data_IF_751844022662
#
_entry.id   IF_751844022662
#
_cell.length_a   1.000
_cell.length_b   1.000
_cell.length_c   1.000
_cell.angle_alpha   90.00
_cell.angle_beta   90.00
_cell.angle_gamma   90.00
#
_symmetry.space_group_name_H-M   'P 1'
#
loop_
_entity.id
_entity.type
_entity.pdbx_description
1 polymer ?
#
# COMPACT_ATOMS: atom_id res chain seq x y z
N UNK A 1 -59.54 -34.28 -52.04
CA UNK A 1 -58.03 -34.65 -51.81
C UNK A 1 -57.42 -33.33 -51.24
N UNK A 2 -56.76 -33.53 -49.73
CA UNK A 2 -56.10 -32.76 -49.12
C UNK A 2 -54.97 -31.66 -49.26
N UNK A 3 -54.98 -30.50 -48.35
CA UNK A 3 -54.47 -29.55 -48.68
C UNK A 3 -52.64 -29.81 -48.10
N UNK A 4 -51.90 -29.63 -48.91
CA UNK A 4 -50.81 -29.34 -48.14
C UNK A 4 -49.88 -27.83 -48.36
N UNK A 5 -49.73 -27.57 -47.04
CA UNK A 5 -49.22 -26.59 -46.45
C UNK A 5 -47.65 -26.12 -46.76
N UNK A 6 -46.94 -25.57 -48.01
CA UNK A 6 -45.88 -25.11 -47.80
C UNK A 6 -45.49 -23.87 -46.20
N UNK A 7 -45.58 -24.48 -45.04
CA UNK A 7 -45.06 -23.75 -43.93
C UNK A 7 -43.13 -22.97 -44.40
N UNK A 8 -43.05 -22.09 -45.03
CA UNK A 8 -41.28 -21.96 -44.81
C UNK A 8 -41.40 -21.05 -43.51
N UNK A 9 -40.98 -21.59 -42.46
CA UNK A 9 -40.11 -21.39 -41.25
C UNK A 9 -39.78 -20.00 -41.33
N UNK A 10 -40.54 -19.32 -40.34
CA UNK A 10 -40.37 -18.27 -39.69
C UNK A 10 -38.92 -17.94 -39.02
N UNK A 11 -37.83 -17.64 -39.35
CA UNK A 11 -36.28 -17.07 -39.09
C UNK A 11 -36.41 -16.40 -37.70
N UNK A 12 -36.52 -16.82 -37.10
CA UNK A 12 -36.46 -16.25 -35.48
C UNK A 12 -35.40 -15.44 -35.77
N UNK A 13 -35.75 -14.18 -35.65
CA UNK A 13 -34.85 -12.74 -35.22
C UNK A 13 -34.33 -12.78 -33.77
N UNK A 14 -33.83 -13.68 -33.58
CA UNK A 14 -33.44 -13.80 -31.90
C UNK A 14 -32.30 -12.45 -31.62
N UNK A 15 -33.22 -11.63 -31.55
CA UNK A 15 -32.34 -10.30 -30.97
C UNK A 15 -31.45 -10.40 -29.83
N UNK A 16 -30.35 -10.89 -29.80
CA UNK A 16 -29.15 -10.45 -29.00
C UNK A 16 -29.23 -9.66 -28.00
N UNK A 17 -30.05 -9.65 -27.14
CA UNK A 17 -30.29 -9.30 -25.28
C UNK A 17 -29.21 -9.95 -24.79
N UNK A 18 -27.76 -9.56 -25.34
CA UNK A 18 -26.64 -9.53 -24.70
C UNK A 18 -26.78 -8.20 -23.59
N UNK A 19 -27.19 -8.84 -22.94
CA UNK A 19 -26.86 -8.03 -21.32
C UNK A 19 -25.68 -8.03 -21.24
N UNK A 20 -25.32 -6.73 -21.67
CA UNK A 20 -23.88 -6.09 -20.95
C UNK A 20 -24.01 -6.26 -19.93
N UNK A 21 -23.65 -7.02 -19.00
CA UNK A 21 -23.58 -6.65 -17.53
C UNK A 21 -21.97 -6.23 -17.56
N UNK A 22 -22.09 -4.74 -17.24
CA UNK A 22 -20.98 -4.29 -17.40
C UNK A 22 -20.37 -4.65 -15.81
N UNK A 23 -19.50 -4.67 -15.61
CA UNK A 23 -19.09 -5.60 -14.29
C UNK A 23 -18.91 -4.21 -13.49
N UNK A 24 -19.88 -3.50 -12.82
CA UNK A 24 -20.27 -2.57 -11.97
C UNK A 24 -18.64 -2.32 -11.39
N UNK A 25 -18.23 -1.17 -11.98
CA UNK A 25 -16.84 -0.85 -11.77
C UNK A 25 -17.16 -0.07 -10.58
N UNK A 26 -16.33 -1.26 -9.30
CA UNK A 26 -17.27 -1.43 -8.31
C UNK A 26 -16.47 0.29 -7.51
N UNK A 27 -17.48 1.34 -6.91
CA UNK A 27 -16.38 2.31 -6.53
C UNK A 27 -15.25 2.36 -5.68
N UNK A 28 -14.26 3.48 -5.89
CA UNK A 28 -12.98 3.19 -4.97
C UNK A 28 -13.37 2.96 -3.14
N UNK A 29 -13.02 1.89 -2.49
CA UNK A 29 -13.15 2.41 -1.25
C UNK A 29 -11.93 3.60 -0.78
N UNK A 30 -12.39 4.04 0.41
CA UNK A 30 -11.47 5.15 0.85
C UNK A 30 -11.19 4.62 2.43
N UNK A 31 -10.36 5.04 2.72
CA UNK A 31 -9.59 4.59 4.06
C UNK A 31 -9.45 6.17 5.10
N UNK A 32 -10.12 5.46 6.10
CA UNK A 32 -10.02 6.74 7.41
C UNK A 32 -9.12 7.08 8.11
N UNK A 33 -8.72 5.28 8.82
CA UNK A 33 -7.77 5.58 9.41
C UNK A 33 -6.66 4.14 9.13
N UNK A 34 -5.72 4.44 9.34
CA UNK A 34 -4.82 3.23 8.86
C UNK A 34 -3.13 3.43 9.50
N UNK A 35 -2.51 1.95 9.57
CA UNK A 35 -1.39 1.57 10.61
C UNK A 35 -0.78 0.74 9.77
N UNK A 36 0.83 1.02 9.65
CA UNK A 36 1.61 -0.03 9.75
C UNK A 36 1.22 -1.43 10.29
N UNK A 37 1.47 -2.11 9.34
CA UNK A 37 1.41 -3.57 9.98
C UNK A 37 2.83 -4.44 10.74
N UNK A 38 3.74 -3.88 10.38
CA UNK A 38 4.73 -3.57 11.14
C UNK A 38 5.49 -2.87 12.04
N UNK A 39 5.96 -2.89 13.44
CA UNK A 39 6.90 -2.33 13.67
C UNK A 39 8.25 -2.76 13.68
N UNK A 40 9.38 -1.79 13.26
CA UNK A 40 10.72 -2.51 13.18
C UNK A 40 11.45 -1.71 14.06
N UNK A 41 12.01 -2.47 14.76
CA UNK A 41 13.24 -2.61 15.65
C UNK A 41 14.27 -2.35 15.31
N UNK A 42 15.60 -1.76 15.27
CA UNK A 42 16.82 -1.44 14.72
C UNK A 42 17.92 -1.32 15.40
N UNK A 43 18.80 -1.87 15.55
CA UNK A 43 20.31 -0.57 15.69
C UNK A 43 20.92 -0.15 14.51
N UNK A 44 21.28 1.40 15.13
CA UNK A 44 22.27 2.29 13.92
C UNK A 44 23.09 2.39 14.40
N UNK A 45 24.55 2.22 14.03
CA UNK A 45 25.81 2.69 13.95
C UNK A 45 26.04 4.24 12.62
N UNK A 46 26.07 5.08 13.43
CA UNK A 46 26.04 6.19 12.53
C UNK A 46 27.37 5.97 11.71
N UNK A 47 28.68 6.50 12.70
CA UNK A 47 30.25 6.68 12.23
C UNK A 47 30.49 5.26 10.63
N UNK A 48 29.85 3.92 11.08
CA UNK A 48 29.91 2.85 10.27
C UNK A 48 28.93 3.16 9.14
N UNK A 49 27.27 3.66 9.52
CA UNK A 49 26.30 3.91 8.52
C UNK A 49 25.99 2.52 8.33
N UNK A 50 25.61 1.55 9.63
CA UNK A 50 25.19 0.24 9.43
C UNK A 50 24.19 -0.08 10.21
N UNK A 51 22.97 -0.85 9.85
CA UNK A 51 21.82 -1.14 10.63
C UNK A 51 22.56 -2.57 11.16
N UNK A 52 22.26 -2.89 12.58
CA UNK A 52 22.52 -3.96 13.45
C UNK A 52 21.37 -4.81 13.35
N UNK A 53 21.25 -5.30 14.56
CA UNK A 53 20.22 -6.30 14.81
C UNK A 53 18.75 -5.56 14.42
N UNK A 54 18.39 -5.81 13.62
CA UNK A 54 16.81 -5.48 12.91
C UNK A 54 15.93 -7.05 12.96
N UNK A 55 14.70 -6.51 13.63
CA UNK A 55 13.47 -7.27 14.17
C UNK A 55 12.79 -6.44 13.60
N UNK A 56 11.57 -7.03 12.69
CA UNK A 56 10.03 -6.43 12.69
C UNK A 56 8.94 -7.50 12.98
N UNK A 57 8.17 -6.95 14.29
CA UNK A 57 7.03 -7.51 14.69
C UNK A 57 5.77 -6.91 13.28
N UNK A 58 5.20 -8.36 12.97
CA UNK A 58 4.54 -8.16 11.93
C UNK A 58 2.92 -8.63 12.68
N UNK A 59 1.89 -7.30 12.77
CA UNK A 59 0.24 -8.11 13.20
C UNK A 59 0.06 -7.97 11.48
N UNK A 60 -0.39 -9.06 11.30
CA UNK A 60 -1.44 -9.60 9.94
C UNK A 60 -2.24 -9.78 10.67
N UNK A 61 -3.51 -8.70 10.03
CA UNK A 61 -5.06 -9.24 10.47
C UNK A 61 -5.57 -10.05 9.03
N UNK A 62 -6.31 -11.01 9.15
CA UNK A 62 -6.66 -11.61 8.24
C UNK A 62 -7.67 -10.48 7.29
N UNK A 63 -8.16 -10.29 6.37
CA UNK A 63 -9.19 -9.58 5.71
C UNK A 63 -8.54 -8.19 4.89
N UNK A 64 -7.17 -7.71 5.66
CA UNK A 64 -6.43 -6.68 4.95
C UNK A 64 -6.66 -6.13 3.08
N UNK A 65 -6.80 -4.81 3.03
CA UNK A 65 -6.88 -5.00 1.93
C UNK A 65 -5.94 -4.60 0.93
N UNK A 66 -4.72 -3.96 2.17
CA UNK A 66 -3.09 -3.45 1.28
C UNK A 66 -2.30 -3.68 2.46
N UNK A 67 -1.57 -4.61 1.99
CA UNK A 67 0.17 -4.40 3.13
C UNK A 67 0.42 -3.13 3.30
N UNK A 68 0.44 -2.19 4.61
CA UNK A 68 0.97 -0.85 5.08
C UNK A 68 2.00 -1.45 5.56
N UNK A 69 3.37 -1.47 5.29
CA UNK A 69 4.70 -1.68 5.84
C UNK A 69 5.32 -0.51 5.79
N UNK A 70 6.29 -0.55 6.92
CA UNK A 70 7.47 0.63 6.80
C UNK A 70 8.65 -0.57 6.85
N UNK A 71 9.80 0.23 6.49
CA UNK A 71 10.89 0.06 6.35
C UNK A 71 12.02 0.73 6.67
N UNK A 72 13.56 0.94 7.33
CA UNK A 72 14.62 1.28 6.83
C UNK A 72 15.61 0.40 6.57
N UNK A 73 16.04 1.47 5.69
CA UNK A 73 17.22 0.22 4.42
C UNK A 73 18.63 1.35 4.48
N UNK A 74 19.78 0.90 4.58
CA UNK A 74 20.97 1.20 4.55
C UNK A 74 20.95 1.99 2.56
N UNK A 75 21.58 2.90 2.93
CA UNK A 75 21.95 3.34 1.35
C UNK A 75 23.40 3.13 1.05
N UNK A 76 23.94 2.78 0.27
CA UNK A 76 25.09 2.79 -0.57
C UNK A 76 25.42 4.29 -1.20
N UNK A 77 26.76 4.30 -0.65
CA UNK A 77 27.70 5.34 -1.31
C UNK A 77 26.77 7.13 -0.51
N UNK A 78 26.43 6.58 0.27
CA UNK A 78 25.95 8.27 1.28
C UNK A 78 26.45 8.69 2.40
N UNK A 79 26.65 9.89 1.75
CA UNK A 79 27.53 11.15 2.94
C UNK A 79 27.39 10.62 4.41
N UNK A 80 28.21 10.20 5.45
CA UNK A 80 28.10 10.45 6.90
C UNK A 80 26.65 11.00 7.33
N UNK A 81 26.19 10.59 8.48
CA UNK A 81 24.85 10.84 9.07
C UNK A 81 23.22 10.40 7.73
N UNK A 82 23.77 10.72 6.56
CA UNK A 82 22.62 10.63 5.73
C UNK A 82 22.25 9.29 5.02
N UNK A 83 22.79 7.95 5.79
CA UNK A 83 23.18 6.24 5.26
C UNK A 83 21.78 5.69 5.55
N UNK A 84 20.60 6.44 5.86
CA UNK A 84 19.96 5.39 5.85
C UNK A 84 18.39 6.05 5.25
N UNK A 85 17.41 5.25 4.62
CA UNK A 85 15.94 5.65 3.69
C UNK A 85 15.00 4.63 4.33
N UNK A 86 14.12 5.33 4.79
CA UNK A 86 12.72 5.34 5.79
C UNK A 86 11.89 4.80 4.33
N UNK A 87 11.13 3.84 4.29
CA UNK A 87 10.31 3.48 2.99
C UNK A 87 8.66 3.40 3.83
N UNK A 88 7.60 3.76 3.52
CA UNK A 88 6.18 2.55 3.58
C UNK A 88 5.81 2.12 2.56
N UNK A 89 5.95 0.92 2.09
CA UNK A 89 5.17 0.32 1.09
C UNK A 89 3.95 0.35 1.51
N UNK A 90 3.43 0.57 0.40
CA UNK A 90 1.54 -0.18 0.23
C UNK A 90 1.75 -0.72 -1.18
N UNK A 91 0.70 -2.35 -0.70
CA UNK A 91 0.21 -3.10 -1.44
C UNK A 91 -0.80 -3.39 -1.36
N UNK A 92 -1.73 -3.60 -2.82
CA UNK A 92 -2.73 -4.16 -3.06
C UNK A 92 -3.13 -5.46 -2.93
N UNK A 93 -3.99 -6.08 -2.02
CA UNK A 93 -3.77 -7.53 -2.03
C UNK A 93 -5.30 -7.90 -2.28
N UNK A 94 -6.20 -7.29 -2.83
CA UNK A 94 -7.43 -7.49 -3.11
C UNK A 94 -7.54 -6.86 -4.47
N UNK A 95 -8.45 -7.27 -5.41
CA UNK A 95 -9.02 -6.82 -6.75
C UNK A 95 -9.97 -5.48 -6.97
N UNK A 96 -10.12 -4.76 -5.51
CA UNK A 96 -10.57 -3.26 -5.66
C UNK A 96 -9.97 -2.32 -5.53
N UNK A 97 -10.19 -1.21 -6.03
CA UNK A 97 -9.41 -0.36 -5.95
C UNK A 97 -9.26 0.58 -4.26
N UNK A 98 -8.25 0.89 -3.55
CA UNK A 98 -8.43 1.63 -2.80
C UNK A 98 -7.76 2.84 -3.30
N UNK A 99 -8.06 4.23 -2.45
CA UNK A 99 -7.60 5.50 -2.43
C UNK A 99 -7.44 6.01 -0.76
N UNK A 100 -6.01 6.71 -0.78
CA UNK A 100 -5.72 7.49 0.07
C UNK A 100 -5.41 8.98 -0.05
N UNK A 101 -6.07 9.46 1.08
CA UNK A 101 -6.47 10.42 0.51
C UNK A 101 -6.64 11.40 2.35
N UNK A 102 -5.17 12.14 1.98
CA UNK A 102 -4.94 12.41 3.86
C UNK A 102 -3.67 12.41 3.73
N UNK A 103 -3.09 11.97 5.04
CA UNK A 103 -1.28 12.22 5.67
C UNK A 103 -1.57 11.09 6.32
N UNK A 104 0.01 10.87 5.79
CA UNK A 104 1.20 9.61 6.29
C UNK A 104 1.91 10.19 7.09
N UNK A 105 2.48 9.59 8.37
CA UNK A 105 3.16 9.96 9.09
C UNK A 105 3.81 8.27 9.19
N UNK A 106 5.49 8.93 9.56
CA UNK A 106 6.64 7.95 9.47
C UNK A 106 6.93 8.56 10.72
N UNK A 107 7.29 7.98 11.47
CA UNK A 107 7.79 8.28 12.88
C UNK A 107 8.55 6.76 13.45
N UNK A 108 9.80 7.61 14.29
CA UNK A 108 11.31 6.81 14.59
C UNK A 108 10.93 7.11 16.12
N UNK A 109 11.07 6.20 16.93
CA UNK A 109 11.43 6.50 18.46
C UNK A 109 12.74 5.63 18.75
N UNK A 110 13.30 6.13 20.25
CA UNK A 110 14.58 5.83 20.81
C UNK A 110 14.76 4.62 21.17
N UNK A 111 15.18 4.53 22.34
CA UNK A 111 15.21 3.46 23.30
C UNK A 111 14.52 3.75 24.62
N UNK A 112 14.83 4.98 24.52
CA UNK A 112 13.55 5.69 25.51
C UNK A 112 12.52 5.79 25.30
N UNK A 113 11.78 5.59 24.17
CA UNK A 113 10.50 5.71 23.75
C UNK A 113 10.12 7.40 22.77
N UNK A 114 11.18 8.43 23.24
CA UNK A 114 11.38 9.30 22.79
C UNK A 114 11.24 9.49 20.95
N UNK A 115 10.32 10.22 20.74
CA UNK A 115 10.41 10.51 19.15
C UNK A 115 11.12 11.56 18.63
N UNK A 116 12.40 10.60 17.86
CA UNK A 116 13.47 11.22 17.29
C UNK A 116 13.70 11.85 15.83
N UNK A 117 12.54 10.57 15.33
CA UNK A 117 12.33 11.46 14.01
C UNK A 117 10.73 11.21 13.81
N UNK A 118 10.18 12.33 12.96
CA UNK A 118 8.87 12.47 12.53
C UNK A 118 8.88 13.13 11.32
N UNK A 119 8.09 12.30 10.32
CA UNK A 119 8.22 13.33 8.93
C UNK A 119 6.33 12.96 8.48
N UNK A 120 5.91 14.13 8.12
CA UNK A 120 4.49 13.95 7.68
C UNK A 120 4.40 14.13 6.04
N UNK A 121 3.37 13.34 5.25
CA UNK A 121 3.64 13.51 3.92
C UNK A 121 2.04 13.55 3.48
N UNK A 122 1.37 14.48 3.02
CA UNK A 122 -0.18 15.14 2.34
C UNK A 122 -0.33 13.79 1.45
N UNK A 123 -1.19 12.73 1.02
CA UNK A 123 -0.84 12.39 -0.23
C UNK A 123 -2.77 12.03 -0.50
N UNK A 124 -3.00 12.25 -2.20
CA UNK A 124 -4.01 11.82 -2.63
C UNK A 124 -3.56 10.39 -3.70
N UNK A 125 -3.68 8.95 -3.58
CA UNK A 125 -3.11 8.19 -4.07
C UNK A 125 -4.38 7.11 -4.29
N UNK A 126 -4.25 6.50 -5.98
CA UNK A 126 -5.26 5.08 -5.63
C UNK A 126 -4.11 4.14 -6.17
N UNK A 127 -4.37 2.97 -5.30
CA UNK A 127 -3.83 1.74 -5.79
C UNK A 127 -5.15 0.80 -6.36
N UNK A 128 -5.07 0.41 -7.84
CA UNK A 128 -5.56 -0.73 -8.47
C UNK A 128 -5.39 -2.06 -8.58
N UNK A 129 -5.92 -3.08 -9.18
CA UNK A 129 -5.52 -4.18 -9.14
C UNK A 129 -4.62 -4.56 -11.03
N UNK A 130 -4.66 -3.17 -11.29
CA UNK A 130 -3.99 -3.16 -12.66
C UNK A 130 -2.31 -3.17 -12.27
N UNK A 131 -1.29 -4.31 -13.34
CA UNK A 131 -0.32 -4.29 -12.93
C UNK A 131 0.62 -2.48 -13.05
N UNK A 132 1.65 -2.73 -12.50
CA UNK A 132 2.02 -1.17 -11.89
C UNK A 132 1.27 -0.41 -11.18
N UNK A 133 -0.15 -0.36 -11.24
CA UNK A 133 -0.77 0.76 -10.03
C UNK A 133 -0.95 -0.15 -8.76
N UNK A 134 -0.73 -1.48 -8.63
CA UNK A 134 -1.00 -2.25 -7.28
C UNK A 134 0.21 -1.89 -5.67
N UNK A 135 1.15 -1.27 -6.17
CA UNK A 135 1.99 -1.00 -5.26
C UNK A 135 2.72 0.81 -5.35
N UNK A 136 2.56 1.08 -4.05
CA UNK A 136 3.32 2.73 -4.17
C UNK A 136 4.14 2.79 -2.98
N UNK A 137 5.27 3.50 -3.59
CA UNK A 137 6.18 3.93 -1.95
C UNK A 137 6.36 5.33 -1.47
N UNK A 138 6.22 5.58 -0.49
CA UNK A 138 7.28 7.31 -0.14
C UNK A 138 8.28 6.64 0.60
N UNK A 139 8.84 7.85 0.70
CA UNK A 139 10.47 7.36 0.78
C UNK A 139 11.00 8.44 1.33
N UNK A 140 12.08 8.58 2.84
CA UNK A 140 12.86 9.41 3.27
C UNK A 140 13.93 9.31 3.36
N UNK A 141 15.09 10.93 3.04
CA UNK A 141 15.98 10.40 3.72
C UNK A 141 16.76 10.58 5.44
N UNK A 142 16.57 9.69 5.79
CA UNK A 142 16.75 9.59 7.53
C UNK A 142 18.53 10.28 7.92
N UNK A 143 18.84 10.98 9.13
CA UNK A 143 19.77 11.28 9.56
C UNK A 143 19.29 11.10 11.12
N UNK A 144 20.34 9.98 11.73
CA UNK A 144 20.05 8.92 13.12
C UNK A 144 20.98 9.42 13.35
N UNK A 145 21.68 9.56 15.10
CA UNK A 145 22.82 9.18 15.79
C UNK A 145 22.41 7.85 15.41
N UNK A 146 24.11 7.17 16.08
CA UNK A 146 23.78 5.97 16.73
C UNK A 146 23.16 5.82 17.59
N UNK A 147 22.69 4.54 17.50
CA UNK A 147 21.68 4.10 18.74
C UNK A 147 20.99 2.66 18.27
N UNK A 148 19.32 2.63 19.42
CA UNK A 148 18.31 1.33 18.97
C UNK A 148 17.19 2.57 19.01
N UNK A 149 16.17 1.78 17.75
CA UNK A 149 15.22 2.58 17.59
C UNK A 149 13.95 1.69 16.98
N UNK A 150 12.84 2.03 16.73
CA UNK A 150 11.36 1.71 16.54
C UNK A 150 11.14 2.58 15.76
N UNK A 151 10.89 1.70 14.47
CA UNK A 151 10.24 2.78 13.35
C UNK A 151 8.71 2.03 13.42
N UNK A 152 7.87 3.00 12.97
CA UNK A 152 6.42 2.57 12.25
C UNK A 152 5.81 3.71 11.75
N UNK A 153 4.61 3.58 11.27
CA UNK A 153 4.00 4.73 9.90
C UNK A 153 2.13 4.42 10.43
N UNK A 154 1.87 5.70 10.26
CA UNK A 154 0.33 5.92 10.35
C UNK A 154 -0.49 6.37 9.39
N UNK A 155 -1.26 6.23 8.94
CA UNK A 155 -2.22 7.15 8.50
C UNK A 155 -3.47 7.83 8.55
N UNK A 156 -4.10 8.58 8.57
CA UNK A 156 -5.43 9.77 8.76
C UNK A 156 -5.79 10.02 7.46
N UNK A 157 -6.90 9.83 7.30
CA UNK A 157 -7.96 11.18 6.38
C UNK A 157 -7.94 12.27 6.55
N UNK A 158 -8.00 12.74 5.62
CA UNK A 158 -8.41 14.72 5.78
C UNK A 158 -10.07 14.86 5.49
#
# INVERSE_FOLDING_TARGET
>A
MTPRKNIRIALLVAVLCLWTVEPAAAAPIRIRRDRSDNTLAFTYNAVKGRMGAVVSSVLWKSGDRVDFFSYVVEREGAVEGRRLKARIALRLKRDRAVRYDGRFRFIIRDGTGATVFRRTKDVNLVLRPRRGKRRRYLRWILDLPTGKYTAFARFRAT
#
